data_IF_212850285171
#
_entry.id   IF_212850285171
#
_cell.length_a   1.000
_cell.length_b   1.000
_cell.length_c   1.000
_cell.angle_alpha   90.00
_cell.angle_beta   90.00
_cell.angle_gamma   90.00
#
_symmetry.space_group_name_H-M   'P 1'
#
loop_
_entity.id
_entity.type
_entity.pdbx_description
1 polymer ?
#
# COMPACT_ATOMS: atom_id res chain seq x y z
N UNK A 1 -1.29 18.67 -18.45
CA UNK A 1 -2.32 18.36 -18.43
C UNK A 1 -2.61 16.56 -18.45
N UNK A 2 -3.08 16.18 -17.23
CA UNK A 2 -3.33 14.90 -17.22
C UNK A 2 -4.48 14.38 -18.03
N UNK A 3 -4.62 13.26 -18.70
CA UNK A 3 -5.77 12.83 -19.66
C UNK A 3 -6.14 11.36 -18.81
N UNK A 4 -7.42 11.26 -18.49
CA UNK A 4 -8.22 10.52 -17.43
C UNK A 4 -8.21 9.37 -19.07
N UNK A 5 -7.32 8.72 -18.24
CA UNK A 5 -7.04 6.88 -19.38
C UNK A 5 -8.55 6.43 -19.56
N UNK A 6 -8.62 5.52 -20.15
CA UNK A 6 -10.24 4.62 -20.44
C UNK A 6 -10.89 4.00 -19.28
N UNK A 7 -10.70 4.47 -18.22
CA UNK A 7 -11.36 3.86 -16.99
C UNK A 7 -12.12 4.66 -16.52
N UNK A 8 -13.75 5.45 -17.38
CA UNK A 8 -14.65 6.34 -16.73
C UNK A 8 -15.44 5.36 -15.65
N UNK A 9 -14.45 5.18 -14.29
CA UNK A 9 -15.39 4.92 -13.44
C UNK A 9 -15.69 6.24 -12.56
N UNK A 10 -16.54 6.19 -11.60
CA UNK A 10 -16.82 7.42 -10.42
C UNK A 10 -15.94 8.07 -9.87
N UNK A 11 -14.67 7.55 -10.03
CA UNK A 11 -13.06 7.99 -9.65
C UNK A 11 -12.55 9.20 -10.35
N UNK A 12 -13.19 9.44 -11.54
CA UNK A 12 -13.10 10.00 -12.87
C UNK A 12 -13.95 11.28 -12.40
N UNK A 13 -15.46 11.04 -11.66
CA UNK A 13 -16.46 12.12 -11.48
C UNK A 13 -15.71 13.64 -10.53
N UNK A 14 -14.91 12.76 -9.35
CA UNK A 14 -13.98 13.32 -8.38
C UNK A 14 -12.78 14.28 -9.23
N UNK A 15 -12.55 13.70 -9.90
CA UNK A 15 -11.50 14.60 -10.69
C UNK A 15 -11.69 16.05 -11.09
N UNK A 16 -12.84 15.96 -12.02
CA UNK A 16 -13.81 16.98 -13.19
C UNK A 16 -14.29 17.42 -12.23
N UNK A 17 -14.84 17.53 -11.01
CA UNK A 17 -15.68 18.46 -10.36
C UNK A 17 -15.17 19.29 -9.32
N UNK A 18 -13.48 18.87 -9.34
CA UNK A 18 -12.78 19.65 -8.11
C UNK A 18 -12.07 20.20 -9.06
N UNK A 19 -10.96 21.73 -9.22
CA UNK A 19 -10.20 22.37 -9.31
C UNK A 19 -8.65 21.72 -9.48
N UNK A 20 -8.48 20.96 -9.17
CA UNK A 20 -7.17 20.19 -8.47
C UNK A 20 -7.36 18.81 -9.43
N UNK A 21 -6.98 18.89 -10.64
CA UNK A 21 -6.51 17.76 -11.51
C UNK A 21 -5.49 16.91 -11.33
N UNK A 22 -4.52 17.58 -10.38
CA UNK A 22 -3.60 16.10 -9.90
C UNK A 22 -4.22 15.52 -8.22
N UNK A 23 -5.27 15.14 -8.08
CA UNK A 23 -5.65 14.59 -6.75
C UNK A 23 -6.17 13.50 -7.57
N UNK A 24 -6.09 12.88 -8.42
CA UNK A 24 -6.73 11.27 -9.31
C UNK A 24 -5.84 10.71 -9.89
N UNK A 25 -5.85 9.73 -10.06
CA UNK A 25 -5.58 8.52 -10.75
C UNK A 25 -4.54 9.06 -12.40
N UNK A 26 -3.21 8.68 -12.07
CA UNK A 26 -2.10 9.57 -13.14
C UNK A 26 -1.57 10.67 -12.48
N UNK A 27 -2.24 11.02 -11.04
CA UNK A 27 -1.12 11.77 -10.22
C UNK A 27 -0.39 11.33 -9.33
N UNK A 28 0.99 11.76 -9.10
CA UNK A 28 1.62 10.96 -8.05
C UNK A 28 1.51 11.68 -6.23
N UNK A 29 0.50 12.66 -6.27
CA UNK A 29 -0.08 12.95 -5.20
C UNK A 29 -0.82 12.29 -4.32
N UNK A 30 -1.21 12.08 -3.04
CA UNK A 30 -1.55 11.38 -2.56
C UNK A 30 -2.87 10.70 -2.60
N UNK A 31 -3.42 11.13 -3.41
CA UNK A 31 -5.32 11.02 -3.68
C UNK A 31 -4.69 9.75 -4.79
N UNK A 32 -4.06 10.26 -5.82
CA UNK A 32 -3.29 8.61 -6.94
C UNK A 32 -2.41 7.98 -6.58
N UNK A 33 -1.42 7.89 -5.23
CA UNK A 33 -1.41 6.72 -4.88
C UNK A 33 -1.80 6.10 -4.06
N UNK A 34 -1.98 6.62 -2.98
CA UNK A 34 -2.65 6.11 -1.74
C UNK A 34 -4.19 5.25 -1.84
N UNK A 35 -3.98 4.25 -1.75
CA UNK A 35 -5.10 3.18 -1.57
C UNK A 35 -5.52 3.02 -0.46
N UNK A 36 -6.52 2.61 0.05
CA UNK A 36 -7.30 1.97 1.14
C UNK A 36 -6.82 0.37 1.10
N UNK A 37 -6.06 0.35 2.33
CA UNK A 37 -6.38 -1.46 2.57
C UNK A 37 -6.69 -1.67 4.23
N UNK A 38 -6.75 -3.03 3.54
CA UNK A 38 -7.62 -3.62 4.48
C UNK A 38 -6.75 -5.67 5.00
N UNK A 39 -6.50 -6.17 5.54
CA UNK A 39 -5.87 -7.56 6.10
C UNK A 39 -7.14 -8.41 6.80
N UNK A 40 -7.50 -9.38 6.63
CA UNK A 40 -8.61 -10.31 7.69
C UNK A 40 -7.78 -11.58 7.86
N UNK A 41 -7.40 -12.31 9.08
CA UNK A 41 -6.61 -12.93 9.30
C UNK A 41 -6.83 -13.68 10.78
N UNK A 42 -8.48 -14.16 10.64
CA UNK A 42 -9.30 -15.21 11.70
C UNK A 42 -7.62 -15.61 12.95
N UNK A 43 -7.79 -15.27 14.07
CA UNK A 43 -7.41 -15.74 15.38
C UNK A 43 -6.15 -15.34 15.25
N UNK A 44 -5.50 -13.97 14.27
CA UNK A 44 -3.95 -13.83 14.17
C UNK A 44 -4.36 -11.76 14.23
N UNK A 45 -5.02 -11.70 13.26
CA UNK A 45 -5.22 -9.58 13.32
C UNK A 45 -6.46 -9.71 14.72
N UNK A 46 -6.24 -9.34 15.39
CA UNK A 46 -7.28 -8.26 16.53
C UNK A 46 -8.25 -7.81 15.75
N UNK A 47 -9.63 -7.78 16.16
CA UNK A 47 -10.57 -7.73 15.26
C UNK A 47 -10.49 -6.04 15.41
N UNK A 48 -10.99 -5.06 14.60
CA UNK A 48 -10.76 -3.42 14.64
C UNK A 48 -9.08 -3.01 15.48
N UNK A 49 -8.46 -3.29 14.92
CA UNK A 49 -7.08 -2.72 14.92
C UNK A 49 -6.68 -2.21 14.02
N UNK A 50 -6.13 -1.09 13.72
CA UNK A 50 -5.32 -0.07 12.88
C UNK A 50 -3.94 0.02 12.98
N UNK A 51 -3.50 0.59 11.59
CA UNK A 51 -1.72 0.53 11.57
C UNK A 51 -1.76 1.95 10.98
N UNK A 52 -0.81 2.65 11.57
CA UNK A 52 -0.60 3.78 10.38
C UNK A 52 1.10 3.67 9.98
N UNK A 53 1.52 2.49 10.15
CA UNK A 53 2.85 2.15 10.00
C UNK A 53 2.72 2.37 7.76
N UNK A 54 3.05 2.72 7.41
CA UNK A 54 3.73 2.93 5.85
C UNK A 54 4.39 1.82 5.13
N UNK A 55 3.32 1.21 4.02
CA UNK A 55 3.26 0.09 3.18
C UNK A 55 2.90 0.40 1.86
N UNK A 56 3.73 -0.81 1.27
CA UNK A 56 3.73 -0.27 -0.11
C UNK A 56 3.37 -1.72 -0.62
N UNK A 57 2.46 -1.72 -2.15
CA UNK A 57 2.08 -3.05 -2.99
C UNK A 57 3.40 -3.77 -3.01
N UNK A 58 4.48 -3.26 -3.07
CA UNK A 58 5.48 -4.04 -3.33
C UNK A 58 5.69 -4.95 -2.33
N UNK A 59 5.38 -4.91 -1.01
CA UNK A 59 6.10 -5.42 0.01
C UNK A 59 4.52 -6.57 0.15
N UNK A 60 4.10 -6.87 -0.45
CA UNK A 60 2.81 -7.90 -0.80
C UNK A 60 3.69 -9.18 -0.68
N UNK A 61 4.50 -9.18 -1.74
CA UNK A 61 5.14 -10.18 -2.28
C UNK A 61 6.30 -10.80 -1.11
N UNK A 62 7.58 -10.23 -1.00
CA UNK A 62 8.22 -10.15 0.25
C UNK A 62 7.36 -10.71 1.82
N UNK A 63 6.42 -10.28 2.14
CA UNK A 63 5.92 -10.13 3.14
C UNK A 63 5.07 -11.60 3.33
N UNK A 64 4.11 -12.37 2.42
CA UNK A 64 3.88 -13.26 2.11
C UNK A 64 3.98 -14.39 1.91
N UNK A 65 5.42 -14.10 1.62
CA UNK A 65 6.69 -15.36 1.65
C UNK A 65 7.27 -15.22 2.96
N UNK A 66 7.06 -14.41 3.76
CA UNK A 66 7.42 -14.31 5.16
C UNK A 66 6.93 -15.28 5.98
N UNK A 67 4.92 -14.82 5.78
CA UNK A 67 4.29 -15.01 6.60
C UNK A 67 4.37 -17.14 6.28
N UNK A 68 4.37 -17.13 5.25
CA UNK A 68 4.32 -18.77 4.72
C UNK A 68 5.67 -19.67 4.64
N UNK A 69 6.52 -19.08 5.29
CA UNK A 69 7.86 -19.87 5.53
C UNK A 69 8.62 -19.83 4.33
N UNK A 70 8.13 -19.24 2.87
CA UNK A 70 8.71 -19.56 2.28
C UNK A 70 10.02 -18.45 1.60
N UNK A 71 11.55 -18.98 1.00
CA UNK A 71 12.63 -18.12 0.85
C UNK A 71 11.97 -16.99 -0.28
N UNK A 72 12.55 -16.04 -0.17
CA UNK A 72 12.73 -15.17 -1.56
C UNK A 72 13.26 -15.47 -2.72
N UNK A 73 12.88 -15.36 -4.21
CA UNK A 73 13.21 -15.98 -5.33
C UNK A 73 14.38 -15.36 -5.54
N UNK A 74 15.64 -16.79 -5.69
CA UNK A 74 16.94 -16.00 -6.45
C UNK A 74 17.38 -14.91 -7.98
N UNK A 75 17.79 -14.64 -7.72
CA UNK A 75 18.55 -14.04 -8.88
C UNK A 75 17.41 -13.05 -9.36
N UNK A 76 16.88 -11.87 -8.63
CA UNK A 76 15.85 -10.86 -8.95
C UNK A 76 16.03 -10.35 -7.11
N UNK A 77 16.56 -8.95 -8.03
CA UNK A 77 16.28 -7.93 -7.05
C UNK A 77 14.69 -7.51 -6.66
N UNK A 78 14.57 -7.46 -5.35
CA UNK A 78 13.27 -7.20 -4.57
C UNK A 78 12.84 -5.85 -3.86
N UNK A 79 12.35 -4.91 -4.48
CA UNK A 79 12.10 -3.68 -3.67
C UNK A 79 11.33 -3.30 -2.53
N UNK A 80 10.46 -4.40 -2.36
CA UNK A 80 9.46 -4.73 -1.15
C UNK A 80 10.60 -5.10 -0.28
N UNK A 81 9.72 -4.45 1.34
CA UNK A 81 10.32 -5.19 2.31
C UNK A 81 9.15 -5.71 3.51
N UNK A 82 9.62 -6.33 4.86
CA UNK A 82 8.89 -7.02 5.37
C UNK A 82 7.70 -6.15 5.95
N UNK A 83 7.73 -4.88 6.12
CA UNK A 83 6.74 -3.63 6.63
C UNK A 83 5.55 -4.24 6.57
N UNK A 84 5.00 -4.89 5.61
CA UNK A 84 3.75 -5.32 5.52
C UNK A 84 3.62 -6.59 6.64
N UNK A 85 3.93 -7.68 6.58
CA UNK A 85 4.13 -8.38 7.80
C UNK A 85 4.43 -8.19 8.98
N UNK A 86 5.20 -6.90 9.16
CA UNK A 86 5.19 -6.36 10.52
C UNK A 86 4.06 -5.70 11.36
N UNK A 87 3.32 -5.00 10.34
CA UNK A 87 2.35 -4.26 10.28
C UNK A 87 0.89 -5.00 10.65
N UNK A 88 1.21 -6.53 9.98
CA UNK A 88 0.07 -7.27 10.19
C UNK A 88 0.40 -8.23 11.36
N UNK A 89 1.51 -8.51 11.68
CA UNK A 89 1.71 -9.46 13.19
C UNK A 89 2.41 -8.68 14.62
N UNK A 90 2.51 -7.16 14.29
CA UNK A 90 2.94 -6.30 15.06
C UNK A 90 1.42 -5.51 15.71
N UNK A 91 2.19 -4.15 16.87
CA UNK A 91 0.98 -3.52 16.91
C UNK A 91 0.80 -1.99 16.17
N UNK A 92 1.15 -2.49 14.96
CA UNK A 92 1.00 -1.45 13.83
C UNK A 92 1.95 0.03 14.28
N UNK A 93 2.47 0.42 15.55
CA UNK A 93 3.73 1.19 15.51
C UNK A 93 4.83 1.02 15.10
N UNK A 94 5.00 0.03 14.70
CA UNK A 94 6.49 -0.03 13.91
C UNK A 94 6.76 0.70 12.34
N UNK A 95 7.41 1.45 12.60
CA UNK A 95 7.94 2.53 11.30
C UNK A 95 8.55 1.89 9.95
N UNK A 96 8.08 2.36 8.99
CA UNK A 96 8.61 1.25 7.73
C UNK A 96 9.54 1.17 7.71
N UNK A 97 10.16 0.02 7.18
CA UNK A 97 11.18 -0.36 6.46
C UNK A 97 11.87 0.46 5.26
N UNK A 98 10.92 1.21 4.77
CA UNK A 98 11.35 1.73 3.68
C UNK A 98 12.26 2.81 3.97
N UNK A 99 13.30 2.74 3.03
CA UNK A 99 13.99 4.36 3.60
C UNK A 99 13.94 5.59 2.77
N UNK A 100 12.85 4.85 2.09
CA UNK A 100 12.01 6.88 1.52
C UNK A 100 10.70 7.17 1.52
N UNK A 101 10.14 6.10 2.51
CA UNK A 101 8.88 6.00 3.05
C UNK A 101 9.00 7.22 4.65
N UNK A 102 8.30 8.31 4.55
CA UNK A 102 8.63 8.88 5.86
C UNK A 102 7.74 8.62 6.96
N UNK A 103 8.30 8.68 8.43
CA UNK A 103 8.12 8.18 9.54
C UNK A 103 6.63 8.96 9.80
#
# INVERSE_FOLDING_TARGET
>A
AGSAGIFTGASAAFANGSHYSNTAKGSTWEGGVRMPAWVHWPGVIPPASTSLAAVSSLDLLPSLLHLVGMPQPSGRLIDGTLSLADAIMGDGTLPSRHDFLPL
#
